data_IF_432199824089
#
_entry.id   IF_432199824089
#
_cell.length_a   1.000
_cell.length_b   1.000
_cell.length_c   1.000
_cell.angle_alpha   90.00
_cell.angle_beta   90.00
_cell.angle_gamma   90.00
#
_symmetry.space_group_name_H-M   'P 1'
#
loop_
_entity.id
_entity.type
_entity.pdbx_description
1 polymer ?
#
# COMPACT_ATOMS: atom_id res chain seq x y z
N UNK A 1 -20.76 34.29 21.25
CA UNK A 1 -20.73 33.43 20.46
C UNK A 1 -20.24 33.13 19.62
N UNK A 2 -19.24 31.78 19.41
CA UNK A 2 -18.20 31.14 18.07
C UNK A 2 -19.42 30.32 17.16
N UNK A 3 -19.31 30.26 16.29
CA UNK A 3 -19.65 29.47 14.81
C UNK A 3 -19.38 27.95 15.13
N UNK A 4 -20.44 26.76 15.41
CA UNK A 4 -20.20 25.81 15.40
C UNK A 4 -19.10 25.13 13.75
N UNK A 5 -18.02 24.39 14.23
CA UNK A 5 -17.05 23.79 13.10
C UNK A 5 -18.19 22.64 12.44
N UNK A 6 -17.62 23.09 11.03
CA UNK A 6 -18.25 22.13 9.89
C UNK A 6 -18.20 20.31 10.71
N UNK A 7 -18.39 19.53 10.53
CA UNK A 7 -18.28 18.16 10.41
C UNK A 7 -16.94 17.72 9.51
N UNK A 8 -16.06 16.82 10.05
CA UNK A 8 -15.04 16.28 9.08
C UNK A 8 -16.18 15.27 7.78
N UNK A 9 -14.94 15.10 7.13
CA UNK A 9 -15.69 14.53 5.57
C UNK A 9 -16.10 12.99 6.12
N UNK A 10 -17.28 12.39 6.01
CA UNK A 10 -17.49 11.08 6.08
C UNK A 10 -16.06 9.96 6.10
N UNK A 11 -15.66 9.43 6.88
CA UNK A 11 -14.32 8.20 6.72
C UNK A 11 -15.41 6.94 5.82
N UNK A 12 -14.74 6.49 5.53
CA UNK A 12 -15.38 5.13 4.51
C UNK A 12 -15.52 4.19 5.77
N UNK A 13 -17.04 3.94 5.70
CA UNK A 13 -17.43 2.92 7.11
C UNK A 13 -16.28 2.16 7.20
N UNK A 14 -15.88 2.11 8.62
CA UNK A 14 -15.31 0.59 9.31
C UNK A 14 -15.79 -0.52 8.90
N UNK A 15 -15.18 -1.56 8.42
CA UNK A 15 -15.14 -2.74 8.75
C UNK A 15 -16.33 -3.12 9.53
N UNK A 16 -17.43 -3.92 9.64
CA UNK A 16 -18.94 -4.21 10.73
C UNK A 16 -18.33 -5.35 11.46
N UNK A 17 -17.73 -4.91 12.90
CA UNK A 17 -17.48 -5.60 14.00
C UNK A 17 -17.90 -6.93 14.10
N UNK A 18 -19.27 -6.97 13.61
CA UNK A 18 -20.32 -8.15 13.95
C UNK A 18 -19.59 -9.15 12.42
N UNK A 19 -19.52 -8.78 11.84
CA UNK A 19 -19.01 -10.08 10.13
C UNK A 19 -17.52 -10.36 10.78
N UNK A 20 -16.70 -8.97 10.68
CA UNK A 20 -15.25 -9.54 11.27
C UNK A 20 -15.31 -10.79 12.63
N UNK A 21 -16.46 -10.37 13.76
CA UNK A 21 -16.37 -11.59 14.71
C UNK A 21 -16.84 -12.27 14.31
N UNK A 22 -17.77 -12.74 13.31
CA UNK A 22 -18.21 -14.12 13.01
C UNK A 22 -16.98 -14.79 12.33
N UNK A 23 -15.86 -14.11 11.16
CA UNK A 23 -15.35 -14.49 10.44
C UNK A 23 -13.84 -15.15 11.37
N UNK A 24 -13.80 -14.49 12.70
CA UNK A 24 -12.31 -14.91 13.24
C UNK A 24 -13.22 -16.02 14.26
N UNK A 25 -14.31 -15.91 14.52
CA UNK A 25 -14.59 -17.04 15.28
C UNK A 25 -14.57 -18.30 14.22
N UNK A 26 -14.72 -18.09 13.08
CA UNK A 26 -14.71 -19.68 11.91
C UNK A 26 -13.25 -19.72 12.29
N UNK A 27 -12.31 -18.78 12.39
CA UNK A 27 -10.62 -19.44 12.41
C UNK A 27 -9.63 -18.59 11.41
N UNK A 28 -10.47 -17.39 10.57
CA UNK A 28 -9.91 -16.14 9.62
C UNK A 28 -9.01 -15.04 10.50
N UNK A 29 -7.82 -14.78 10.12
CA UNK A 29 -7.39 -13.53 10.74
C UNK A 29 -8.16 -12.59 10.72
N UNK A 30 -7.85 -11.53 11.81
CA UNK A 30 -8.84 -9.78 12.01
C UNK A 30 -8.46 -9.42 10.64
N UNK A 31 -7.23 -9.33 10.59
CA UNK A 31 -6.78 -8.20 9.51
C UNK A 31 -7.78 -9.01 7.96
N UNK A 32 -7.47 -9.76 7.71
CA UNK A 32 -8.28 -10.45 6.03
C UNK A 32 -9.87 -10.81 6.50
N UNK A 33 -10.23 -10.72 7.72
CA UNK A 33 -11.70 -10.29 8.07
C UNK A 33 -12.48 -9.21 7.86
N UNK A 34 -11.53 -8.26 7.95
CA UNK A 34 -11.70 -7.01 7.85
C UNK A 34 -11.81 -6.10 6.57
N UNK A 35 -10.89 -6.55 6.21
CA UNK A 35 -10.65 -7.04 4.60
C UNK A 35 -11.75 -7.13 4.06
N UNK A 36 -12.90 -8.34 4.14
CA UNK A 36 -13.74 -8.97 3.17
C UNK A 36 -14.59 -8.03 3.71
N UNK A 37 -14.78 -7.42 5.17
CA UNK A 37 -16.25 -7.08 5.44
C UNK A 37 -15.94 -5.46 4.75
N UNK A 38 -14.63 -5.14 4.67
CA UNK A 38 -15.02 -3.61 3.72
C UNK A 38 -14.96 -3.70 2.06
N UNK A 39 -14.30 -5.24 1.73
CA UNK A 39 -14.81 -5.48 0.51
C UNK A 39 -15.99 -5.90 -0.23
N UNK A 40 -16.73 -6.30 0.73
CA UNK A 40 -18.46 -6.46 0.29
C UNK A 40 -19.06 -5.44 0.83
N UNK A 41 -18.67 -4.22 1.05
CA UNK A 41 -19.21 -3.11 1.98
C UNK A 41 -20.22 -3.47 2.95
N UNK A 42 -19.88 -4.60 3.71
CA UNK A 42 -20.64 -4.50 4.49
C UNK A 42 -21.36 -5.46 4.57
N UNK A 43 -21.97 -5.99 3.45
CA UNK A 43 -23.16 -6.41 3.30
C UNK A 43 -23.66 -7.58 4.48
N UNK A 44 -22.70 -8.27 4.36
CA UNK A 44 -22.88 -9.38 5.22
C UNK A 44 -22.04 -10.36 5.61
N UNK A 45 -22.21 -11.55 6.53
CA UNK A 45 -20.82 -12.18 7.13
C UNK A 45 -20.72 -13.54 5.78
N UNK A 46 -22.00 -13.66 5.28
CA UNK A 46 -21.93 -15.13 3.89
C UNK A 46 -21.14 -14.43 3.10
N UNK A 47 -21.40 -12.68 2.26
CA UNK A 47 -20.70 -12.61 1.52
C UNK A 47 -19.28 -12.12 1.76
N UNK A 48 -19.21 -11.83 2.97
CA UNK A 48 -17.24 -11.44 3.18
C UNK A 48 -16.79 -12.78 3.70
N UNK A 49 -17.35 -14.03 3.51
CA UNK A 49 -16.65 -14.70 3.53
C UNK A 49 -16.86 -15.81 2.08
N UNK A 50 -17.54 -15.40 0.72
CA UNK A 50 -17.09 -16.11 0.00
C UNK A 50 -15.69 -15.16 -0.23
N UNK A 51 -15.69 -13.78 -0.37
CA UNK A 51 -14.65 -12.88 -0.57
C UNK A 51 -13.63 -13.50 -0.39
N UNK A 52 -13.22 -13.57 1.64
CA UNK A 52 -12.24 -14.36 2.37
C UNK A 52 -11.81 -15.66 1.67
N UNK A 53 -12.95 -17.02 0.68
CA UNK A 53 -12.57 -17.75 0.31
C UNK A 53 -11.94 -17.69 -1.06
N UNK A 54 -12.18 -16.24 -1.32
CA UNK A 54 -11.82 -16.26 -3.10
C UNK A 54 -10.06 -15.17 -2.73
N UNK A 55 -9.95 -14.99 -1.57
CA UNK A 55 -8.51 -14.00 -1.67
C UNK A 55 -7.80 -14.79 -0.14
N UNK A 56 -8.55 -15.88 0.47
CA UNK A 56 -7.70 -16.65 1.85
C UNK A 56 -6.18 -17.09 1.52
N UNK A 57 -6.09 -17.60 0.08
CA UNK A 57 -4.91 -17.72 -0.77
C UNK A 57 -3.73 -16.68 -0.66
N UNK A 58 -4.37 -15.69 -0.85
CA UNK A 58 -3.29 -14.07 -0.72
C UNK A 58 -2.55 -13.96 0.16
N UNK A 59 -1.15 -14.07 0.02
CA UNK A 59 -0.26 -14.18 0.82
C UNK A 59 -0.02 -12.52 1.79
N UNK A 60 -1.40 -11.61 0.98
CA UNK A 60 -1.36 -10.32 1.64
C UNK A 60 -2.33 -10.58 2.51
N UNK A 61 -3.52 -11.21 2.56
CA UNK A 61 -4.74 -11.51 3.07
C UNK A 61 -4.67 -11.43 4.74
N UNK A 62 -4.01 -11.84 5.37
CA UNK A 62 -3.07 -11.49 6.20
C UNK A 62 -2.70 -10.44 6.99
N UNK A 63 -2.05 -9.37 6.26
CA UNK A 63 -1.00 -8.51 6.13
C UNK A 63 -1.63 -7.67 6.70
N UNK A 64 -1.10 -6.55 7.41
CA UNK A 64 -2.32 -5.57 8.70
C UNK A 64 -2.72 -4.47 7.58
N UNK A 65 -3.86 -4.43 7.63
CA UNK A 65 -4.91 -3.26 6.90
C UNK A 65 -3.81 -1.96 7.56
N UNK A 66 -3.75 -1.06 6.23
CA UNK A 66 -2.47 0.37 6.94
C UNK A 66 -4.16 1.01 7.32
N UNK A 67 -3.77 1.72 8.15
CA UNK A 67 -4.68 2.52 8.99
C UNK A 67 -5.31 3.62 8.02
N UNK A 68 -6.75 3.52 8.57
CA UNK A 68 -7.87 4.47 7.78
C UNK A 68 -7.18 6.17 7.63
N UNK A 69 -6.38 5.76 6.01
CA UNK A 69 -5.41 7.30 5.96
C UNK A 69 -4.66 6.74 5.23
N UNK A 70 -4.24 5.22 5.24
CA UNK A 70 -3.13 4.62 4.46
C UNK A 70 -3.60 3.58 3.20
N UNK A 71 -4.97 4.01 2.71
CA UNK A 71 -5.56 3.26 1.45
C UNK A 71 -5.11 3.75 0.39
N UNK A 72 -4.19 5.37 0.38
CA UNK A 72 -3.23 5.45 -0.59
C UNK A 72 -2.38 5.04 -0.87
N UNK A 73 -1.14 4.29 -0.29
CA UNK A 73 -0.25 3.36 0.38
C UNK A 73 -0.15 2.06 0.18
N UNK A 74 -1.18 1.23 -0.13
CA UNK A 74 -1.21 0.21 -0.47
C UNK A 74 -1.21 -0.44 -2.05
N UNK A 75 -0.96 0.48 -2.84
CA UNK A 75 -0.68 0.79 -4.32
C UNK A 75 1.15 1.04 -4.10
N UNK A 76 1.87 0.39 -4.44
CA UNK A 76 3.40 0.89 -4.36
C UNK A 76 4.01 1.29 -2.93
N UNK A 77 4.18 0.90 -1.88
CA UNK A 77 5.50 0.55 -1.72
C UNK A 77 6.31 0.67 -2.82
N UNK A 78 7.26 1.88 -3.23
CA UNK A 78 8.11 1.33 -5.03
C UNK A 78 9.79 0.36 -3.91
N UNK A 79 9.02 -0.80 -3.80
CA UNK A 79 10.30 -1.75 -3.94
C UNK A 79 11.23 -1.75 -4.95
N UNK A 80 12.32 -0.89 -4.27
CA UNK A 80 13.10 -0.22 -4.84
C UNK A 80 13.49 -1.73 -6.08
N UNK A 81 13.01 -1.81 -7.04
CA UNK A 81 13.66 -2.43 -7.51
C UNK A 81 14.62 -3.26 -7.74
N UNK A 82 15.06 -4.28 -7.37
CA UNK A 82 16.82 -5.02 -7.12
C UNK A 82 17.05 -4.96 -8.40
N UNK A 83 16.08 -5.55 -9.51
CA UNK A 83 16.79 -4.87 -11.03
C UNK A 83 17.20 -4.22 -11.51
N UNK A 84 16.28 -3.08 -11.00
CA UNK A 84 16.30 -1.71 -11.36
C UNK A 84 17.80 -0.73 -10.93
N UNK A 85 17.69 -1.52 -9.49
CA UNK A 85 19.11 -1.03 -8.90
C UNK A 85 20.08 -1.62 -9.75
N UNK A 86 20.40 -3.50 -10.22
CA UNK A 86 21.33 -3.86 -10.62
C UNK A 86 21.42 -3.21 -11.76
N UNK A 87 20.64 -2.79 -12.73
CA UNK A 87 20.74 -2.71 -13.91
C UNK A 87 21.09 -0.80 -13.95
N UNK A 88 20.75 0.20 -13.09
CA UNK A 88 21.65 1.43 -12.26
C UNK A 88 22.76 1.05 -12.15
N UNK A 89 23.06 0.03 -11.37
CA UNK A 89 24.57 0.00 -11.41
C UNK A 89 25.80 -0.56 -12.36
N UNK A 90 24.81 -1.74 -12.98
CA UNK A 90 25.66 -2.17 -13.99
C UNK A 90 26.03 -0.62 -14.84
N UNK A 91 25.12 -0.01 -14.80
CA UNK A 91 25.54 1.67 -16.39
C UNK A 91 26.35 2.26 -15.13
N UNK A 92 26.21 2.26 -13.78
CA UNK A 92 27.88 2.94 -13.12
C UNK A 92 27.43 3.82 -12.15
N UNK A 93 25.96 3.75 -11.92
CA UNK A 93 25.51 4.51 -11.28
C UNK A 93 25.17 3.60 -9.53
N UNK A 94 25.49 4.79 -8.02
CA UNK A 94 25.75 3.94 -6.94
C UNK A 94 24.45 3.59 -6.46
N UNK A 95 24.28 2.65 -5.56
CA UNK A 95 23.39 1.73 -5.06
C UNK A 95 22.24 2.87 -4.49
N UNK A 96 23.40 4.05 -3.77
CA UNK A 96 22.19 4.87 -3.28
C UNK A 96 21.56 6.32 -3.82
N UNK A 97 22.17 6.34 -5.48
CA UNK A 97 21.89 7.00 -6.33
C UNK A 97 20.56 6.37 -7.02
N UNK A 98 20.80 5.21 -7.69
CA UNK A 98 19.64 4.25 -7.87
C UNK A 98 18.72 4.00 -7.28
N UNK A 99 18.85 3.73 -5.96
CA UNK A 99 17.45 3.74 -5.20
C UNK A 99 16.74 5.13 -4.78
N UNK A 100 17.55 6.30 -4.55
CA UNK A 100 17.13 7.43 -4.61
C UNK A 100 16.24 7.70 -5.73
N UNK A 101 16.32 7.72 -7.43
CA UNK A 101 16.14 7.82 -8.47
C UNK A 101 14.88 7.21 -8.78
N UNK A 102 14.70 5.45 -8.25
CA UNK A 102 14.06 4.67 -8.49
C UNK A 102 12.64 5.51 -7.62
N UNK A 103 13.07 5.87 -6.46
CA UNK A 103 12.22 6.54 -5.24
C UNK A 103 11.20 7.78 -5.53
N UNK A 104 12.03 8.31 -6.82
CA UNK A 104 12.03 9.43 -7.12
C UNK A 104 10.78 9.59 -8.52
N UNK A 105 11.17 8.26 -8.66
CA UNK A 105 10.38 7.99 -10.73
C UNK A 105 9.33 6.77 -9.79
N UNK A 106 9.23 6.62 -8.73
CA UNK A 106 8.02 5.57 -8.98
C UNK A 106 8.28 3.89 -9.46
N UNK A 107 9.50 3.58 -9.21
CA UNK A 107 10.07 2.12 -9.66
C UNK A 107 10.27 2.48 -10.82
N UNK A 108 10.55 3.18 -12.20
CA UNK A 108 10.52 3.23 -13.26
C UNK A 108 12.36 3.64 -13.19
N UNK A 109 13.03 2.68 -13.81
CA UNK A 109 14.27 2.14 -14.26
C UNK A 109 14.77 3.20 -15.03
N UNK A 110 14.02 3.81 -16.49
CA UNK A 110 14.26 4.65 -17.46
C UNK A 110 14.20 6.30 -17.39
N UNK A 111 12.68 6.23 -15.84
CA UNK A 111 12.68 7.55 -15.11
C UNK A 111 13.72 8.02 -14.54
N UNK A 112 14.25 6.78 -13.77
CA UNK A 112 15.46 6.75 -12.97
C UNK A 112 16.52 7.35 -13.66
N UNK A 113 16.94 7.02 -14.40
CA UNK A 113 18.05 7.26 -15.52
C UNK A 113 18.03 8.70 -15.50
N UNK A 114 16.70 8.72 -16.12
CA UNK A 114 17.03 10.65 -16.50
C UNK A 114 17.00 10.77 -15.36
N UNK A 115 16.31 11.05 -14.22
CA UNK A 115 16.21 11.87 -12.86
C UNK A 115 17.83 12.59 -12.56
N UNK A 116 18.64 10.76 -12.77
CA UNK A 116 20.13 11.01 -12.25
C UNK A 116 20.71 11.26 -12.63
N UNK A 117 20.60 11.43 -14.37
CA UNK A 117 21.45 12.70 -15.49
C UNK A 117 21.09 13.87 -15.11
N UNK A 118 19.73 14.31 -14.25
CA UNK A 118 19.55 16.01 -14.17
C UNK A 118 19.91 16.25 -13.03
N UNK A 119 19.65 15.01 -12.24
CA UNK A 119 20.79 15.57 -10.86
C UNK A 119 22.32 14.82 -9.66
N UNK A 120 22.83 14.57 -11.15
CA UNK A 120 24.11 14.10 -11.27
C UNK A 120 25.43 15.71 -11.22
N UNK A 121 24.93 16.00 -11.35
CA UNK A 121 26.00 17.45 -11.63
C UNK A 121 26.11 18.22 -9.86
N UNK A 122 24.63 17.91 -8.96
CA UNK A 122 24.52 18.28 -7.68
C UNK A 122 25.23 16.98 -6.68
N UNK A 123 25.49 15.69 -7.12
CA UNK A 123 25.87 14.33 -6.35
C UNK A 123 27.34 14.47 -6.73
N UNK A 124 27.99 14.33 -7.36
CA UNK A 124 29.37 14.45 -7.53
C UNK A 124 30.15 15.56 -6.74
N UNK A 125 29.57 16.91 -6.34
CA UNK A 125 30.07 18.03 -6.04
C UNK A 125 30.19 17.77 -4.28
N UNK A 126 29.60 16.14 -3.98
CA UNK A 126 29.46 16.13 -2.36
C UNK A 126 30.98 15.17 -2.03
#
# INVERSE_FOLDING_TARGET
AAPPCAPPPPAPPPADESVVASLVSMGFSENGSKRAALAVNNVGAEQAMEWVFAHLEDPDFNDPLPPPGAAAAATAAPEVSAEGLSMLEAMGFSERQARGALSATGGSVEGAADWLFSHVDDLDSA
#
